data_IF_885452683013
#
_entry.id   IF_885452683013
#
_cell.length_a   1.000
_cell.length_b   1.000
_cell.length_c   1.000
_cell.angle_alpha   90.00
_cell.angle_beta   90.00
_cell.angle_gamma   90.00
#
_symmetry.space_group_name_H-M   'P 1'
#
loop_
_entity.id
_entity.type
_entity.pdbx_description
1 polymer ?
#
# COMPACT_ATOMS: atom_id res chain seq x y z
N UNK A 1 -30.60 -15.99 -10.91
CA UNK A 1 -29.71 -16.18 -10.88
C UNK A 1 -28.65 -15.77 -11.07
N UNK A 2 -27.46 -15.41 -9.98
CA UNK A 2 -26.38 -14.49 -10.10
C UNK A 2 -25.24 -15.49 -10.51
N UNK A 3 -24.30 -14.82 -11.57
CA UNK A 3 -23.07 -15.63 -11.90
C UNK A 3 -21.68 -15.68 -11.17
N UNK A 4 -21.90 -16.63 -10.80
CA UNK A 4 -20.40 -17.21 -10.29
C UNK A 4 -19.43 -15.94 -10.55
N UNK A 5 -19.07 -15.46 -11.58
CA UNK A 5 -18.09 -14.79 -12.15
C UNK A 5 -18.26 -13.72 -11.01
N UNK A 6 -19.04 -13.53 -10.45
CA UNK A 6 -19.15 -12.14 -9.73
C UNK A 6 -18.63 -12.17 -8.56
N UNK A 7 -17.94 -13.55 -7.97
CA UNK A 7 -17.84 -13.53 -6.55
C UNK A 7 -16.31 -14.22 -6.46
N UNK A 8 -15.68 -14.37 -7.99
CA UNK A 8 -14.47 -14.38 -7.96
C UNK A 8 -13.50 -13.01 -7.14
N UNK A 9 -14.22 -11.59 -7.95
CA UNK A 9 -13.29 -10.78 -8.37
C UNK A 9 -13.15 -10.13 -6.19
N UNK A 10 -13.85 -11.05 -5.61
CA UNK A 10 -13.84 -10.83 -3.87
C UNK A 10 -12.94 -11.33 -3.19
N UNK A 11 -11.96 -12.32 -4.09
CA UNK A 11 -10.96 -12.98 -3.34
C UNK A 11 -9.68 -12.22 -2.81
N UNK A 12 -10.08 -11.21 -1.64
CA UNK A 12 -8.78 -10.33 -1.77
C UNK A 12 -7.48 -10.27 -2.03
N UNK A 13 -7.54 -9.60 -2.71
CA UNK A 13 -6.23 -8.74 -3.44
C UNK A 13 -5.86 -7.87 -2.09
N UNK A 14 -4.68 -8.41 -1.35
CA UNK A 14 -4.43 -7.49 0.10
C UNK A 14 -4.28 -6.17 -0.61
N UNK A 15 -4.91 -5.11 0.30
CA UNK A 15 -4.65 -3.73 -0.26
C UNK A 15 -3.25 -3.68 0.16
N UNK A 16 -2.42 -3.22 -0.36
CA UNK A 16 -1.07 -2.62 -0.47
C UNK A 16 -0.71 -0.87 -0.63
N UNK A 17 0.16 -0.53 0.01
CA UNK A 17 1.01 0.97 -0.52
C UNK A 17 2.05 1.27 -0.63
N UNK A 18 2.65 1.24 -1.95
CA UNK A 18 4.44 0.85 -2.29
C UNK A 18 4.42 2.23 -2.61
N UNK A 19 5.53 2.64 -1.27
CA UNK A 19 6.37 4.41 -1.51
C UNK A 19 7.73 3.80 -2.34
N UNK A 20 7.64 4.14 -3.49
CA UNK A 20 8.56 4.05 -4.50
C UNK A 20 9.50 5.35 -4.81
N UNK A 21 10.78 5.26 -5.57
CA UNK A 21 11.61 6.20 -5.46
C UNK A 21 11.04 6.27 -6.83
N UNK A 22 11.13 7.85 -7.56
CA UNK A 22 10.55 8.02 -9.11
C UNK A 22 11.39 9.24 -9.63
N UNK A 23 12.16 8.96 -10.20
CA UNK A 23 13.31 10.00 -10.57
C UNK A 23 14.24 10.21 -9.48
N UNK A 24 14.04 12.01 -9.43
CA UNK A 24 14.37 12.58 -7.91
C UNK A 24 13.50 13.29 -6.56
N UNK A 25 12.20 12.30 -6.97
CA UNK A 25 11.19 11.87 -5.95
C UNK A 25 10.83 10.78 -5.56
N UNK A 26 9.47 10.66 -4.93
CA UNK A 26 8.81 9.71 -4.05
C UNK A 26 7.42 9.50 -4.64
N UNK A 27 7.03 8.24 -4.85
CA UNK A 27 5.59 7.73 -5.20
C UNK A 27 4.93 7.24 -4.20
N UNK A 28 3.57 7.35 -4.40
CA UNK A 28 2.98 5.92 -3.62
C UNK A 28 1.74 5.28 -4.44
N UNK A 29 2.07 4.40 -4.62
CA UNK A 29 1.63 2.99 -5.92
C UNK A 29 0.86 1.88 -4.83
N UNK A 30 -1.13 2.40 -5.12
CA UNK A 30 -1.69 1.23 -4.13
C UNK A 30 -2.00 0.14 -5.47
N UNK A 31 -2.20 -0.72 -4.50
CA UNK A 31 -2.16 -2.49 -5.65
C UNK A 31 -3.65 -2.71 -6.24
N UNK A 32 -3.84 -2.23 -7.41
CA UNK A 32 -4.93 -2.23 -8.19
C UNK A 32 -5.11 -0.74 -8.44
N UNK A 33 -4.08 -0.01 -8.17
CA UNK A 33 -4.12 1.00 -8.90
C UNK A 33 -2.27 1.23 -9.98
N UNK A 34 -2.69 1.52 -11.20
CA UNK A 34 -1.90 1.66 -12.18
C UNK A 34 -0.55 3.17 -12.53
N UNK A 35 -1.42 4.10 -11.22
CA UNK A 35 -0.99 5.39 -11.25
C UNK A 35 -0.52 5.62 -10.33
N UNK A 36 0.14 6.64 -9.74
CA UNK A 36 0.69 7.16 -8.88
C UNK A 36 0.40 8.53 -8.74
N UNK A 37 -0.47 8.78 -8.14
CA UNK A 37 -2.23 9.65 -8.01
C UNK A 37 -0.94 11.26 -7.63
N UNK A 38 0.05 11.06 -6.60
CA UNK A 38 0.89 12.23 -6.21
C UNK A 38 2.04 12.01 -6.23
N UNK A 39 3.66 12.71 -6.92
CA UNK A 39 4.95 13.08 -6.89
C UNK A 39 5.11 14.03 -5.40
N UNK A 40 6.05 13.35 -4.81
CA UNK A 40 6.32 13.82 -3.31
C UNK A 40 8.31 14.22 -3.00
N UNK A 41 8.63 15.82 -3.27
CA UNK A 41 9.93 15.30 -3.37
C UNK A 41 11.02 14.94 -2.14
N UNK A 42 10.10 14.05 -1.51
CA UNK A 42 11.35 13.72 -0.25
C UNK A 42 9.93 12.35 0.34
N UNK A 43 11.13 11.51 1.02
CA UNK A 43 10.90 10.23 0.75
C UNK A 43 9.71 10.41 2.56
N UNK A 44 9.78 11.21 3.36
CA UNK A 44 9.09 11.55 4.40
C UNK A 44 7.70 11.47 3.55
N UNK A 45 7.28 12.83 3.15
CA UNK A 45 6.29 12.96 2.68
C UNK A 45 5.62 11.67 1.93
N UNK A 46 6.29 10.91 1.25
CA UNK A 46 5.24 9.90 0.62
C UNK A 46 4.86 9.21 1.45
N UNK A 47 5.82 8.79 2.79
CA UNK A 47 5.74 8.02 3.39
C UNK A 47 4.68 8.10 4.42
N UNK A 48 4.37 9.17 4.74
CA UNK A 48 3.73 10.18 5.45
C UNK A 48 2.03 9.76 5.15
N UNK A 49 1.93 10.19 3.60
CA UNK A 49 0.81 10.59 2.84
C UNK A 49 0.43 8.50 2.49
N UNK A 50 1.71 7.42 2.14
CA UNK A 50 1.14 6.66 2.54
C UNK A 50 0.40 6.15 3.18
N UNK A 51 1.10 6.07 4.61
CA UNK A 51 0.88 5.80 5.93
C UNK A 51 -0.89 6.08 6.21
N UNK A 52 -1.17 7.21 5.86
CA UNK A 52 -2.71 7.93 5.69
C UNK A 52 -2.87 7.11 4.94
N UNK A 53 -3.02 6.51 3.82
CA UNK A 53 -3.71 5.70 2.80
C UNK A 53 -3.93 4.59 3.14
N UNK A 54 -2.69 3.64 3.53
CA UNK A 54 -2.77 2.58 4.29
C UNK A 54 -3.49 2.38 5.66
N UNK A 55 -3.47 3.34 6.26
CA UNK A 55 -4.55 2.94 7.47
C UNK A 55 -5.90 3.58 6.82
N UNK A 56 -6.05 4.52 6.04
CA UNK A 56 -7.65 4.38 6.22
C UNK A 56 -8.29 3.21 4.72
N UNK A 57 -7.46 2.46 4.38
CA UNK A 57 -7.62 1.41 3.22
C UNK A 57 -7.36 -0.20 4.25
N UNK A 58 -7.18 -0.07 5.41
CA UNK A 58 -6.67 -1.07 6.04
C UNK A 58 -5.67 -1.50 5.30
N UNK A 59 -4.69 -1.19 4.96
CA UNK A 59 -3.91 -1.89 3.46
C UNK A 59 -2.30 -2.08 4.58
N UNK A 60 -1.51 -2.87 3.78
CA UNK A 60 0.17 -2.69 3.75
C UNK A 60 1.17 -1.49 2.96
N UNK A 61 1.40 -0.90 3.97
CA UNK A 61 2.27 0.11 3.75
C UNK A 61 3.92 -0.43 3.59
N UNK A 62 4.29 -0.62 2.52
CA UNK A 62 5.88 -1.00 1.90
C UNK A 62 6.71 0.07 1.76
N UNK A 63 7.60 0.63 1.66
CA UNK A 63 8.39 1.68 1.73
C UNK A 63 9.87 0.85 0.81
N UNK A 64 10.00 1.24 -0.02
CA UNK A 64 11.41 1.18 -0.64
C UNK A 64 12.65 1.96 -0.53
N UNK A 65 13.65 1.70 -0.71
CA UNK A 65 14.61 2.82 -0.52
C UNK A 65 15.18 3.02 -1.96
N UNK A 66 15.92 4.13 -1.96
CA UNK A 66 16.52 4.69 -2.76
C UNK A 66 17.20 3.53 -3.94
N UNK A 67 17.30 2.49 -3.56
CA UNK A 67 17.82 1.47 -4.35
C UNK A 67 17.00 0.83 -4.58
N UNK A 68 15.54 0.37 -4.49
CA UNK A 68 15.02 0.22 -5.22
C UNK A 68 14.06 -1.16 -4.47
N UNK A 69 15.03 -1.60 -3.43
CA UNK A 69 14.64 -2.47 -2.46
C UNK A 69 13.99 -2.32 -1.25
N UNK A 70 13.16 -2.99 -0.75
CA UNK A 70 12.06 -2.77 0.22
C UNK A 70 13.24 -2.52 1.45
N UNK A 71 12.40 -1.18 2.01
CA UNK A 71 13.39 -1.07 3.05
C UNK A 71 12.66 -1.53 4.62
N UNK A 72 11.48 -0.74 4.66
CA UNK A 72 10.55 -1.30 5.67
C UNK A 72 9.09 -1.62 5.25
N UNK A 73 8.55 -2.68 5.81
CA UNK A 73 6.90 -2.45 5.62
C UNK A 73 5.77 -2.37 6.53
N UNK A 74 4.46 -1.84 6.71
CA UNK A 74 3.65 -2.22 8.17
C UNK A 74 2.25 -2.12 7.51
N UNK A 75 2.16 -3.26 8.10
CA UNK A 75 0.42 -4.13 7.99
C UNK A 75 -0.27 -2.94 8.75
N UNK A 76 -1.19 -2.34 8.42
CA UNK A 76 -2.40 -1.73 8.52
C UNK A 76 -3.59 -2.35 8.34
N UNK A 77 -3.82 -3.49 7.70
CA UNK A 77 -5.07 -4.59 7.88
C UNK A 77 -5.47 -5.30 9.35
N UNK A 78 -6.49 -4.91 9.56
CA UNK A 78 -6.95 -5.71 10.97
C UNK A 78 -6.94 -7.03 11.04
N UNK A 79 -5.49 -7.48 11.50
CA UNK A 79 -5.81 -8.65 11.90
C UNK A 79 -6.40 -9.39 12.89
N UNK A 80 -7.05 -10.03 13.08
CA UNK A 80 -8.31 -10.26 13.87
C UNK A 80 -7.17 -11.30 15.25
N UNK A 81 -6.41 -11.29 14.75
CA UNK A 81 -5.50 -11.61 16.16
C UNK A 81 -3.96 -11.14 16.55
N UNK A 82 -4.38 -10.16 17.08
CA UNK A 82 -3.48 -9.61 18.55
C UNK A 82 -3.36 -11.21 19.47
N UNK A 83 -1.92 -11.99 19.87
CA UNK A 83 -2.36 -12.77 20.57
C UNK A 83 -2.21 -12.03 22.04
N UNK A 84 -3.20 -12.09 22.58
CA UNK A 84 -3.12 -11.82 24.36
C UNK A 84 -1.79 -12.05 25.42
N UNK A 85 -0.98 -11.75 25.54
CA UNK A 85 -0.02 -12.30 26.54
C UNK A 85 1.38 -12.72 26.34
#
# INVERSE_FOLDING_TARGET
MYSIEALEKHMSKRKSVHTVPRGDGWGNLSSGSTRVPKIYSTKAEAQAAGRATAMRQEAEHVIHNRNGRIGASNSYGNDPFPPRG
#
